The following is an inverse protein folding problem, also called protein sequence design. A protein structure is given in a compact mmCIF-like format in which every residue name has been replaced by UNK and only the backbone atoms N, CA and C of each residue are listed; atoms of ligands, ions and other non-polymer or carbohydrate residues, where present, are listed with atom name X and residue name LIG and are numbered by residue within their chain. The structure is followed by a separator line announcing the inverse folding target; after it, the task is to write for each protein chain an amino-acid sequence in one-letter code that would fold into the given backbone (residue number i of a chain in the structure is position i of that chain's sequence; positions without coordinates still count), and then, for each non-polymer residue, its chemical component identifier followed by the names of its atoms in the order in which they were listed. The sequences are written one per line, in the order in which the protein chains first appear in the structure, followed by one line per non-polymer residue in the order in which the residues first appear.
data_IF_385069238677
#
_entry.id   IF_385069238677
#
_cell.length_a   1.000
_cell.length_b   1.000
_cell.length_c   1.000
_cell.angle_alpha   90.00
_cell.angle_beta   90.00
_cell.angle_gamma   90.00
#
_symmetry.space_group_name_H-M   'P 1'
#
loop_
_entity.id
_entity.type
_entity.pdbx_description
1 polymer ?
#
# COMPACT_ATOMS: atom_id res chain seq x y z
N UNK A 1 -9.47 -71.60 19.79
CA UNK A 1 -9.18 -71.59 18.47
C UNK A 1 -9.94 -70.22 17.64
N UNK A 2 -8.85 -70.00 16.97
CA UNK A 2 -9.61 -68.99 15.47
C UNK A 2 -10.24 -67.53 15.60
N UNK A 3 -8.99 -66.50 15.56
CA UNK A 3 -8.69 -66.83 14.71
C UNK A 3 -7.85 -64.63 14.51
N UNK A 4 -6.55 -64.76 15.18
CA UNK A 4 -5.74 -63.58 15.12
C UNK A 4 -5.20 -63.00 13.85
N UNK A 5 -5.21 -62.63 12.63
CA UNK A 5 -4.85 -62.92 11.48
C UNK A 5 -5.45 -61.90 10.20
N UNK A 6 -6.56 -61.37 10.41
CA UNK A 6 -7.40 -60.23 9.61
C UNK A 6 -7.59 -59.21 10.25
N UNK A 7 -7.00 -58.64 10.84
CA UNK A 7 -7.18 -57.34 11.50
C UNK A 7 -5.76 -56.83 11.14
N UNK A 8 -4.81 -56.66 10.03
CA UNK A 8 -3.35 -55.57 9.93
C UNK A 8 -3.63 -55.17 8.14
N UNK A 9 -4.88 -55.47 7.42
CA UNK A 9 -4.97 -55.28 6.26
C UNK A 9 -5.78 -54.02 5.67
N UNK A 10 -7.08 -53.54 6.66
CA UNK A 10 -7.70 -52.50 6.59
C UNK A 10 -7.24 -51.26 7.26
N UNK A 11 -5.91 -51.42 7.74
CA UNK A 11 -5.13 -50.13 8.35
C UNK A 11 -4.87 -49.34 7.06
N UNK A 12 -4.83 -49.12 5.94
CA UNK A 12 -4.56 -48.51 4.68
C UNK A 12 -5.12 -47.93 3.61
N UNK A 13 -6.42 -48.21 3.90
CA UNK A 13 -7.43 -47.88 3.16
C UNK A 13 -8.79 -46.91 3.80
N UNK A 14 -8.26 -46.27 4.76
CA UNK A 14 -9.26 -45.20 5.29
C UNK A 14 -8.79 -44.09 5.44
N UNK A 15 -7.75 -43.79 5.80
CA UNK A 15 -7.04 -42.78 5.87
C UNK A 15 -6.71 -41.75 5.07
N UNK A 16 -7.29 -42.01 3.66
CA UNK A 16 -7.14 -41.19 2.28
C UNK A 16 -8.31 -40.01 2.37
N UNK A 17 -9.67 -40.46 2.95
CA UNK A 17 -10.90 -39.86 2.61
C UNK A 17 -11.72 -39.11 4.12
N UNK A 18 -10.64 -38.71 4.58
CA UNK A 18 -10.86 -37.84 5.47
C UNK A 18 -10.59 -36.69 6.00
N UNK A 19 -9.69 -36.01 4.76
CA UNK A 19 -9.19 -34.61 4.59
C UNK A 19 -10.31 -33.61 4.11
N UNK A 20 -11.58 -33.94 4.04
CA UNK A 20 -12.96 -32.98 3.48
C UNK A 20 -13.81 -33.03 4.31
N UNK A 21 -13.67 -32.48 5.54
CA UNK A 21 -14.20 -31.57 6.28
C UNK A 21 -13.98 -31.13 7.96
N UNK A 22 -14.47 -30.56 8.67
CA UNK A 22 -13.91 -30.28 9.89
C UNK A 22 -12.83 -29.94 10.13
N UNK A 23 -12.48 -28.75 9.94
CA UNK A 23 -11.77 -27.75 10.98
C UNK A 23 -12.51 -26.18 10.85
N UNK A 24 -13.91 -26.10 10.67
CA UNK A 24 -13.96 -24.43 10.87
C UNK A 24 -14.68 -24.20 12.03
N UNK A 25 -13.52 -24.29 13.31
CA UNK A 25 -13.75 -22.78 14.36
C UNK A 25 -12.87 -22.87 15.06
N UNK A 26 -12.01 -22.22 14.95
CA UNK A 26 -11.38 -21.56 16.48
C UNK A 26 -9.93 -20.61 15.94
N UNK A 27 -10.29 -19.25 15.10
CA UNK A 27 -9.15 -18.72 15.25
C UNK A 27 -10.05 -17.67 14.89
N UNK A 28 -10.84 -16.52 16.06
CA UNK A 28 -11.03 -15.25 16.01
C UNK A 28 -10.42 -14.65 15.60
N UNK A 29 -10.57 -14.23 14.08
CA UNK A 29 -9.65 -13.04 13.10
C UNK A 29 -11.08 -12.28 12.17
N UNK A 30 -10.90 -11.36 12.47
CA UNK A 30 -12.19 -10.45 11.11
C UNK A 30 -11.32 -10.35 9.95
N UNK A 31 -11.63 -11.71 9.07
CA UNK A 31 -11.62 -11.85 7.82
C UNK A 31 -12.78 -11.14 6.89
N UNK A 32 -12.77 -9.93 7.06
CA UNK A 32 -13.61 -8.61 6.36
C UNK A 32 -13.11 -9.07 5.01
N UNK A 33 -13.93 -10.04 3.87
CA UNK A 33 -13.74 -9.98 2.66
C UNK A 33 -13.65 -8.73 2.02
N UNK A 34 -12.47 -8.63 1.46
CA UNK A 34 -12.36 -7.13 1.10
C UNK A 34 -12.78 -7.16 -0.13
N UNK A 35 -13.99 -6.32 -0.37
CA UNK A 35 -14.93 -6.18 -1.50
C UNK A 35 -14.03 -4.73 -2.51
N UNK A 36 -14.09 -4.43 -3.37
CA UNK A 36 -13.42 -3.84 -4.22
C UNK A 36 -13.97 -2.73 -4.41
N UNK A 37 -14.05 -1.66 -3.64
CA UNK A 37 -15.39 -0.24 -3.67
C UNK A 37 -14.37 0.76 -5.08
N UNK A 38 -15.46 1.04 -6.12
CA UNK A 38 -14.67 1.66 -6.96
C UNK A 38 -14.47 3.17 -7.01
N UNK A 39 -13.82 4.06 -7.45
CA UNK A 39 -13.12 4.92 -6.98
C UNK A 39 -12.46 6.03 -7.85
N UNK A 40 -12.61 6.80 -7.60
CA UNK A 40 -11.49 7.81 -8.44
C UNK A 40 -10.51 8.30 -8.20
N UNK A 41 -10.53 8.84 -6.85
CA UNK A 41 -9.53 9.00 -6.22
C UNK A 41 -9.19 8.46 -4.88
N UNK A 42 -7.73 8.29 -4.68
CA UNK A 42 -7.74 7.87 -3.08
C UNK A 42 -8.70 8.52 -2.31
N UNK A 43 -8.71 9.62 -1.81
CA UNK A 43 -9.99 10.10 -1.03
C UNK A 43 -11.21 9.57 -1.36
N UNK A 44 -11.67 8.96 -2.12
CA UNK A 44 -13.49 8.12 -2.01
C UNK A 44 -12.67 6.65 -0.94
N UNK A 45 -11.47 6.46 -0.87
CA UNK A 45 -11.30 5.26 -0.38
C UNK A 45 -11.18 5.18 0.99
N UNK A 46 -11.60 3.73 1.85
CA UNK A 46 -11.20 3.86 3.64
C UNK A 46 -10.01 3.92 3.59
N UNK A 47 -9.64 4.89 4.45
CA UNK A 47 -8.14 5.53 5.27
C UNK A 47 -7.07 4.08 5.13
N UNK A 48 -5.82 3.94 4.81
CA UNK A 48 -4.39 3.50 4.41
C UNK A 48 -5.39 2.88 3.28
N UNK A 49 -6.17 2.47 2.32
CA UNK A 49 -6.64 2.35 0.77
C UNK A 49 -6.51 3.37 -0.48
N UNK A 50 -5.80 2.81 -1.07
CA UNK A 50 -5.17 3.59 -2.50
C UNK A 50 -6.12 3.59 -3.95
N UNK A 51 -6.70 4.72 -4.26
CA UNK A 51 -7.20 3.98 -5.75
C UNK A 51 -6.36 3.52 -6.66
N UNK A 52 -6.29 2.34 -7.77
CA UNK A 52 -5.57 2.15 -8.87
C UNK A 52 -6.53 1.88 -9.88
N UNK A 53 -5.95 2.13 -10.98
CA UNK A 53 -6.73 1.17 -11.75
C UNK A 53 -6.35 -0.38 -12.38
N UNK A 54 -6.71 -0.61 -13.02
CA UNK A 54 -6.91 -2.09 -13.16
C UNK A 54 -5.72 -2.59 -13.58
N UNK A 55 -4.42 -2.08 -13.66
CA UNK A 55 -3.15 -2.49 -13.93
C UNK A 55 -2.31 -2.43 -12.38
N UNK A 56 -3.24 -1.36 -11.62
CA UNK A 56 -1.91 -1.48 -10.37
C UNK A 56 -1.35 -0.15 -10.23
N UNK A 57 -1.43 0.92 -10.97
CA UNK A 57 -1.30 1.80 -10.70
C UNK A 57 -2.44 2.91 -10.23
N UNK A 58 -1.38 3.66 -8.95
CA UNK A 58 -2.37 4.69 -8.68
C UNK A 58 -3.12 5.45 -9.43
N UNK A 59 -4.49 6.01 -9.07
CA UNK A 59 -4.81 7.51 -9.64
C UNK A 59 -4.77 8.43 -8.78
N UNK A 60 -3.75 9.06 -8.95
CA UNK A 60 -3.57 10.10 -8.22
C UNK A 60 -4.48 11.39 -8.62
N UNK A 61 -5.78 12.09 -7.77
CA UNK A 61 -5.91 13.21 -7.61
C UNK A 61 -5.39 13.62 -6.57
N UNK A 62 -4.58 13.89 -5.50
CA UNK A 62 -3.98 14.48 -4.69
C UNK A 62 -4.49 15.82 -4.53
N UNK A 63 -5.56 16.28 -3.57
CA UNK A 63 -6.23 17.60 -3.74
C UNK A 63 -5.62 18.44 -3.54
N UNK A 64 -4.34 18.85 -3.73
CA UNK A 64 -3.69 19.98 -3.64
C UNK A 64 -4.06 20.88 -4.75
N UNK A 65 -4.21 22.14 -4.89
CA UNK A 65 -4.05 22.83 -5.69
C UNK A 65 -3.06 22.82 -6.64
N UNK A 66 -2.13 21.93 -6.97
CA UNK A 66 -1.11 21.68 -7.59
C UNK A 66 -0.60 21.39 -9.08
N UNK A 67 -1.93 20.56 -9.41
CA UNK A 67 -2.30 20.13 -11.07
C UNK A 67 -2.72 21.12 -11.38
N UNK A 68 -1.93 22.03 -12.39
CA UNK A 68 -2.57 22.56 -13.55
C UNK A 68 -1.57 21.77 -14.68
N UNK A 69 -2.74 20.78 -14.78
CA UNK A 69 -2.47 20.01 -15.78
C UNK A 69 -4.56 19.31 -15.90
N UNK A 70 -3.91 18.68 -17.37
CA UNK A 70 -5.62 18.13 -17.29
C UNK A 70 -6.04 17.39 -16.32
N UNK A 71 -7.37 17.71 -15.82
CA UNK A 71 -7.95 16.58 -14.74
C UNK A 71 -8.82 15.30 -15.47
N UNK A 72 -7.18 13.90 -15.61
CA UNK A 72 -7.31 12.90 -16.00
C UNK A 72 -8.48 12.61 -14.97
N UNK A 73 -10.18 12.55 -15.60
CA UNK A 73 -10.97 11.49 -14.63
C UNK A 73 -11.06 10.31 -14.98
N UNK A 74 -10.27 9.54 -14.43
CA UNK A 74 -9.81 8.24 -14.69
C UNK A 74 -11.24 7.37 -14.05
N UNK A 75 -12.50 7.58 -14.35
CA UNK A 75 -13.50 7.22 -13.78
C UNK A 75 -13.80 5.20 -13.29
N UNK A 76 -12.52 4.34 -13.63
CA UNK A 76 -12.52 2.97 -13.39
C UNK A 76 -11.34 2.55 -11.92
N UNK A 77 -11.01 3.28 -11.13
CA UNK A 77 -10.65 2.77 -10.00
C UNK A 77 -11.10 2.06 -9.12
N UNK A 78 -10.31 0.83 -8.64
CA UNK A 78 -10.68 0.40 -7.31
C UNK A 78 -9.98 0.35 -6.15
N UNK A 79 -10.71 0.46 -4.85
CA UNK A 79 -9.44 0.88 -3.68
C UNK A 79 -8.99 -0.38 -3.22
N UNK A 80 -7.39 -0.11 -3.12
CA UNK A 80 -6.62 -1.41 -3.11
C UNK A 80 -5.81 -1.10 -1.71
N UNK A 81 -5.69 -2.68 -0.86
CA UNK A 81 -5.46 -2.05 0.63
C UNK A 81 -3.45 -1.63 -0.11
N UNK A 82 -3.07 -1.43 -0.82
CA UNK A 82 -1.43 -1.47 -1.13
C UNK A 82 -1.51 0.03 -1.36
N UNK A 83 -0.82 0.42 0.00
CA UNK A 83 -0.24 1.63 -0.08
C UNK A 83 0.85 2.63 -1.15
N UNK A 84 0.67 3.90 -1.56
CA UNK A 84 1.45 4.10 -1.71
C UNK A 84 3.14 4.01 -1.80
N UNK A 85 3.67 3.68 -2.94
CA UNK A 85 5.26 2.77 -3.66
C UNK A 85 5.86 3.86 -3.87
N UNK A 86 7.63 3.51 -3.95
CA UNK A 86 8.25 4.59 -4.02
C UNK A 86 7.57 5.45 -5.59
N UNK A 87 8.37 6.94 -5.51
CA UNK A 87 7.61 7.64 -6.36
C UNK A 87 6.63 7.94 -6.95
N UNK A 88 5.77 6.91 -6.12
CA UNK A 88 4.25 7.17 -6.27
C UNK A 88 3.90 8.73 -5.85
N UNK A 89 2.89 9.21 -5.64
CA UNK A 89 1.78 10.46 -5.02
C UNK A 89 1.49 9.94 -3.82
N UNK A 90 1.20 10.68 -2.57
CA UNK A 90 1.29 10.45 -1.43
C UNK A 90 0.27 11.10 -0.56
N UNK A 91 -0.70 10.90 0.40
CA UNK A 91 -1.57 11.67 1.05
C UNK A 91 -1.90 11.36 2.08
N UNK A 92 -2.68 11.57 2.97
CA UNK A 92 -3.30 10.97 3.94
C UNK A 92 -4.17 10.15 4.14
N UNK A 93 -4.70 9.84 2.50
CA UNK A 93 -5.69 8.87 2.37
C UNK A 93 -4.97 7.71 1.66
N UNK A 94 -3.99 7.99 1.17
CA UNK A 94 -2.62 7.06 0.60
C UNK A 94 -1.69 7.28 1.17
N UNK A 95 -1.42 6.72 2.12
CA UNK A 95 -0.21 6.68 2.80
C UNK A 95 1.35 6.73 1.83
N UNK A 96 2.38 6.38 2.37
CA UNK A 96 3.84 5.70 1.84
C UNK A 96 3.48 4.32 2.67
N UNK A 97 4.30 3.30 2.20
CA UNK A 97 4.30 2.52 2.28
C UNK A 97 5.82 2.22 3.60
N UNK A 98 5.57 2.64 5.40
CA UNK A 98 6.66 2.36 6.04
C UNK A 98 7.06 1.73 6.37
N UNK A 99 6.47 0.00 6.07
CA UNK A 99 7.44 -1.01 6.11
C UNK A 99 8.67 -1.05 5.23
N UNK A 100 8.32 -0.15 4.12
CA UNK A 100 9.54 -0.29 3.06
C UNK A 100 10.14 1.25 3.47
N UNK A 101 10.62 1.56 4.39
CA UNK A 101 11.25 3.25 5.29
C UNK A 101 10.63 3.83 4.11
N UNK A 102 9.86 4.16 3.61
CA UNK A 102 9.28 5.61 2.75
C UNK A 102 8.32 6.71 3.62
N UNK A 103 8.75 7.46 3.54
CA UNK A 103 8.15 8.93 3.81
C UNK A 103 7.23 9.44 2.90
N UNK A 104 6.15 10.42 2.97
CA UNK A 104 5.90 11.15 2.29
C UNK A 104 6.40 12.46 2.73
N UNK A 105 7.20 12.61 1.37
CA UNK A 105 7.76 14.35 0.99
C UNK A 105 7.17 14.81 -0.08
N UNK A 106 7.53 16.20 0.05
CA UNK A 106 7.84 17.09 -1.28
C UNK A 106 9.05 17.51 -0.75
N UNK A 107 9.87 17.42 -2.32
CA UNK A 107 11.33 18.01 -2.73
C UNK A 107 11.04 19.42 -2.37
N UNK A 108 12.05 20.08 -1.37
CA UNK A 108 12.47 21.19 -1.57
C UNK A 108 13.14 22.08 -2.27
N UNK A 109 13.47 21.97 -3.50
CA UNK A 109 13.39 22.05 -4.86
C UNK A 109 13.29 23.09 -5.68
N UNK A 110 13.94 24.09 -6.12
CA UNK A 110 13.25 25.48 -7.06
C UNK A 110 12.22 25.27 -7.77
N UNK A 111 11.44 24.11 -7.60
CA UNK A 111 10.43 24.39 -8.79
C UNK A 111 8.94 24.55 -7.61
N UNK A 112 8.60 25.64 -7.53
CA UNK A 112 6.99 25.74 -6.95
C UNK A 112 6.27 24.22 -7.03
N UNK A 113 5.74 23.80 -6.30
CA UNK A 113 4.28 23.22 -6.28
C UNK A 113 4.72 21.71 -6.41
N UNK A 114 5.66 20.60 -6.73
CA UNK A 114 5.71 19.55 -6.79
C UNK A 114 5.15 18.73 -5.50
N UNK A 115 4.27 17.66 -6.00
CA UNK A 115 3.25 17.20 -5.35
C UNK A 115 4.27 16.34 -4.13
N UNK A 116 3.43 15.93 -2.94
CA UNK A 116 3.81 14.53 -2.08
C UNK A 116 4.27 13.82 -2.97
N UNK A 117 5.19 13.23 -2.88
CA UNK A 117 5.76 11.80 -2.95
C UNK A 117 6.57 10.61 -2.07
N UNK A 118 6.32 9.81 -2.06
CA UNK A 118 7.15 8.58 -1.64
C UNK A 118 8.13 8.83 -1.79
N UNK A 119 9.16 8.73 -1.04
CA UNK A 119 10.91 8.82 -1.20
C UNK A 119 11.00 8.26 -0.14
N UNK A 120 12.34 7.38 -0.05
CA UNK A 120 13.37 6.77 1.11
C UNK A 120 13.44 7.91 2.03
N UNK A 121 13.60 7.42 3.36
CA UNK A 121 13.80 8.03 4.20
C UNK A 121 15.09 8.79 4.42
N UNK A 122 16.17 7.81 3.96
CA UNK A 122 17.67 8.55 3.82
C UNK A 122 17.61 10.05 3.04
N UNK A 123 16.83 9.75 1.79
CA UNK A 123 17.42 10.87 1.33
C UNK A 123 16.43 12.27 1.44
N UNK A 124 15.28 11.94 2.27
CA UNK A 124 14.46 12.67 3.19
C UNK A 124 15.41 13.75 3.59
N UNK A 125 16.12 12.73 4.70
CA UNK A 125 16.49 13.08 5.71
C UNK A 125 18.11 14.28 5.38
N UNK A 126 18.34 13.47 4.18
CA UNK A 126 19.46 14.52 3.95
C UNK A 126 19.40 15.64 2.42
N UNK A 127 18.41 15.68 2.14
CA UNK A 127 17.30 17.23 2.08
C UNK A 127 17.42 17.99 2.90
N UNK A 128 16.65 17.54 3.98
CA UNK A 128 16.35 18.02 5.29
C UNK A 128 17.95 18.56 5.64
N UNK A 129 18.69 18.31 5.70
CA UNK A 129 20.18 18.30 6.47
C UNK A 129 20.56 18.96 5.23
N UNK A 130 20.92 19.36 3.59
CA UNK A 130 21.48 20.10 3.17
C UNK A 130 20.60 21.79 3.13
N UNK A 131 19.10 21.59 3.34
CA UNK A 131 18.03 22.49 3.15
C UNK A 131 18.77 23.37 4.33
N UNK A 132 18.60 23.10 6.03
CA UNK A 132 19.29 23.80 7.08
C UNK A 132 20.92 23.90 6.86
N UNK A 133 21.44 23.06 6.26
CA UNK A 133 22.77 24.16 6.24
C UNK A 133 22.88 25.22 5.36
N UNK A 134 22.10 25.22 4.32
CA UNK A 134 22.06 26.46 3.27
C UNK A 134 21.38 27.37 4.16
N UNK A 135 20.06 27.26 4.90
CA UNK A 135 19.52 28.04 5.72
C UNK A 135 20.06 29.12 7.06
N UNK A 136 21.29 28.45 7.12
CA UNK A 136 21.80 28.88 8.46
C UNK A 136 23.05 29.93 7.55
N UNK A 137 23.51 29.78 6.22
CA UNK A 137 24.35 30.33 5.58
C UNK A 137 24.13 31.54 5.00
N UNK A 138 24.56 33.04 5.16
CA UNK A 138 23.63 34.13 4.57
C UNK A 138 24.17 34.17 3.18
N UNK A 139 24.99 33.60 2.77
CA UNK A 139 25.81 33.38 1.71
C UNK A 139 24.89 31.87 0.15
N UNK A 140 24.31 31.46 1.33
CA UNK A 140 23.73 30.39 0.22
C UNK A 140 22.43 30.49 -0.21
N UNK A 141 22.52 30.40 -1.68
CA UNK A 141 20.52 30.51 -2.09
C UNK A 141 20.02 29.41 -1.83
N UNK A 142 19.39 30.00 -0.86
CA UNK A 142 17.52 29.27 -1.02
C UNK A 142 17.25 28.61 -2.09
N UNK A 143 16.40 27.04 -2.41
CA UNK A 143 15.74 26.91 -3.20
C UNK A 143 14.59 27.70 -3.42
N UNK A 144 14.17 28.59 -3.69
CA UNK A 144 13.19 29.54 -3.40
C UNK A 144 11.90 28.90 -4.49
#
# INVERSE_FOLDING_TARGET
MEGCYVLLLFFLSSVIEQIAAQDIDAISGNDTVWQPETCRMSSDCTQDFCCRDKFGKLLDMSGTFDHIGPIHINTNGTCHPVRAQLGEHCSKYCPCDKSQGLLCFRSLKLKCCEPYTCHRKEEVDSQIKNFMKCYKDPACQLPL
#
